data_IF_991931273309
#
_entry.id   IF_991931273309
#
_cell.length_a   1.000
_cell.length_b   1.000
_cell.length_c   1.000
_cell.angle_alpha   90.00
_cell.angle_beta   90.00
_cell.angle_gamma   90.00
#
_symmetry.space_group_name_H-M   'P 1'
#
loop_
_entity.id
_entity.type
_entity.pdbx_description
1 polymer ?
#
# COMPACT_ATOMS: atom_id res chain seq x y z
N UNK A 1 -86.50 -1.61 10.10
CA UNK A 1 -86.13 -1.13 8.98
C UNK A 1 -85.47 -0.16 9.04
N UNK A 2 -84.21 0.04 8.26
CA UNK A 2 -83.28 1.28 8.11
C UNK A 2 -82.02 0.85 9.35
N UNK A 3 -80.38 0.89 9.27
CA UNK A 3 -79.28 0.17 9.20
C UNK A 3 -78.74 1.74 10.23
N UNK A 4 -77.59 1.24 11.15
CA UNK A 4 -76.80 2.23 10.95
C UNK A 4 -75.48 1.28 11.25
N UNK A 5 -74.37 1.75 9.86
CA UNK A 5 -73.25 0.59 9.86
C UNK A 5 -71.90 1.20 10.82
N UNK A 6 -71.20 0.59 11.81
CA UNK A 6 -70.47 1.17 12.34
C UNK A 6 -69.15 0.62 11.22
N UNK A 7 -68.51 1.02 11.26
CA UNK A 7 -66.91 1.17 10.43
C UNK A 7 -65.80 1.21 11.33
N UNK A 8 -64.95 0.12 11.88
CA UNK A 8 -63.89 0.26 12.24
C UNK A 8 -62.86 -0.49 11.82
N UNK A 9 -62.02 0.28 11.04
CA UNK A 9 -60.63 0.20 10.23
C UNK A 9 -59.66 -0.57 11.81
N UNK A 10 -59.20 -1.68 11.15
CA UNK A 10 -58.00 -1.84 10.97
C UNK A 10 -56.77 -2.39 9.86
N UNK A 11 -56.00 -1.10 10.15
CA UNK A 11 -55.14 -1.21 8.94
C UNK A 11 -53.88 -1.66 9.09
N UNK A 12 -53.20 -2.18 8.33
CA UNK A 12 -51.83 -2.75 8.15
C UNK A 12 -50.82 -1.96 8.81
N UNK A 13 -49.75 -2.24 9.48
CA UNK A 13 -48.57 -2.37 9.00
C UNK A 13 -47.36 -3.31 9.02
N UNK A 14 -47.02 -4.17 8.59
CA UNK A 14 -45.89 -4.61 8.41
C UNK A 14 -44.68 -3.81 8.08
N UNK A 15 -43.74 -3.72 9.19
CA UNK A 15 -42.32 -2.81 8.77
C UNK A 15 -41.40 -3.90 8.51
N UNK A 16 -41.26 -4.11 7.47
CA UNK A 16 -39.93 -4.84 6.85
C UNK A 16 -38.52 -3.71 7.22
N UNK A 17 -38.16 -4.41 8.24
CA UNK A 17 -37.01 -3.89 8.64
C UNK A 17 -35.70 -4.63 7.07
N UNK A 18 -35.43 -3.76 6.19
CA UNK A 18 -34.56 -3.94 4.73
C UNK A 18 -33.13 -3.47 6.09
N UNK A 19 -32.21 -4.58 5.90
CA UNK A 19 -30.70 -4.77 6.73
C UNK A 19 -29.75 -4.36 5.45
N UNK A 20 -29.78 -3.25 5.01
CA UNK A 20 -28.88 -3.16 3.95
C UNK A 20 -27.59 -3.11 4.24
N UNK A 21 -27.17 -4.69 4.11
CA UNK A 21 -25.24 -5.10 3.94
C UNK A 21 -24.52 -3.67 3.81
N UNK A 22 -23.66 -3.06 4.14
CA UNK A 22 -23.09 -1.92 3.93
C UNK A 22 -21.72 -2.88 3.35
N UNK A 23 -21.19 -2.82 2.71
CA UNK A 23 -20.31 -3.58 1.74
C UNK A 23 -19.48 -2.96 2.45
N UNK A 24 -18.87 -4.18 3.49
CA UNK A 24 -17.04 -4.22 3.88
C UNK A 24 -16.18 -3.42 3.38
N UNK A 25 -15.77 -2.08 3.35
CA UNK A 25 -14.54 -0.94 2.82
C UNK A 25 -13.35 -2.03 2.98
N UNK A 26 -13.14 -3.08 1.63
CA UNK A 26 -11.38 -4.00 1.89
C UNK A 26 -10.79 -2.97 2.32
N UNK A 27 -9.61 -3.14 3.69
CA UNK A 27 -8.85 -2.75 3.78
C UNK A 27 -7.92 -2.59 2.71
N UNK A 28 -7.34 -1.07 2.32
CA UNK A 28 -5.90 -1.02 1.89
C UNK A 28 -5.18 -0.62 2.32
N UNK A 29 -3.77 -1.92 2.51
CA UNK A 29 -2.43 -1.34 2.92
C UNK A 29 -1.84 -0.58 1.55
N UNK A 30 -1.29 0.32 2.09
CA UNK A 30 -0.08 1.36 1.52
C UNK A 30 0.76 2.03 1.94
N UNK A 31 1.78 1.71 1.47
CA UNK A 31 3.44 2.65 1.97
C UNK A 31 3.98 3.52 0.62
N UNK A 32 3.83 4.65 0.97
CA UNK A 32 4.70 5.80 0.63
C UNK A 32 6.52 5.52 0.82
N UNK A 33 7.09 5.64 -0.29
CA UNK A 33 8.52 5.55 -0.21
C UNK A 33 9.22 6.70 -1.14
N UNK A 34 10.23 7.40 -0.05
CA UNK A 34 11.03 8.77 -0.67
C UNK A 34 12.28 7.92 -0.56
N UNK A 35 12.85 8.16 -1.30
CA UNK A 35 14.85 7.53 -1.90
C UNK A 35 15.39 9.00 -1.78
N UNK A 36 16.10 8.85 -1.14
CA UNK A 36 17.33 10.24 -0.82
C UNK A 36 19.03 9.70 -1.11
N UNK A 37 18.98 10.87 -2.14
CA UNK A 37 20.57 10.39 -2.45
C UNK A 37 21.74 10.22 -1.37
N UNK A 38 22.38 9.33 -1.65
CA UNK A 38 23.24 9.10 -0.68
C UNK A 38 24.98 9.47 -1.25
N UNK A 39 25.85 10.15 -0.79
CA UNK A 39 27.23 10.85 -1.06
C UNK A 39 28.04 10.24 0.21
N UNK A 40 29.58 9.33 -0.40
CA UNK A 40 29.90 9.00 0.87
C UNK A 40 29.65 8.44 1.58
N UNK A 41 28.43 7.54 1.89
CA UNK A 41 27.62 6.92 3.06
C UNK A 41 26.86 8.10 3.59
N UNK A 42 26.65 9.26 3.69
CA UNK A 42 25.90 10.05 4.40
C UNK A 42 24.89 10.40 3.33
N UNK A 43 23.39 10.54 4.08
CA UNK A 43 21.82 11.06 2.89
C UNK A 43 22.47 12.38 2.98
N UNK A 44 22.63 13.45 1.79
CA UNK A 44 22.36 14.74 1.57
C UNK A 44 20.98 14.88 1.49
N UNK A 45 21.27 15.82 3.00
CA UNK A 45 19.53 16.13 3.32
C UNK A 45 19.74 17.74 2.26
N UNK A 46 18.02 17.20 2.02
CA UNK A 46 17.37 17.77 1.26
C UNK A 46 16.91 17.53 -0.54
N UNK A 47 17.75 16.20 -1.10
CA UNK A 47 17.76 15.74 -2.02
C UNK A 47 16.64 14.32 -2.60
N UNK A 48 15.38 14.85 -2.22
CA UNK A 48 14.77 13.42 -2.67
C UNK A 48 15.16 13.15 -4.09
N UNK A 49 15.28 12.55 -4.78
CA UNK A 49 15.86 11.72 -5.59
C UNK A 49 14.54 11.02 -6.53
N UNK A 50 13.63 10.62 -5.81
CA UNK A 50 12.81 9.73 -5.79
C UNK A 50 11.80 9.09 -5.08
N UNK A 51 10.35 9.18 -5.39
CA UNK A 51 9.45 8.52 -4.75
C UNK A 51 8.93 7.17 -5.55
N UNK A 52 7.87 6.93 -4.11
CA UNK A 52 7.53 5.25 -4.63
C UNK A 52 6.13 5.43 -3.58
N UNK A 53 5.12 4.16 -4.34
CA UNK A 53 4.17 3.82 -3.41
C UNK A 53 4.04 2.67 -4.15
N UNK A 54 3.71 1.43 -2.84
CA UNK A 54 3.39 -0.01 -3.19
C UNK A 54 2.07 0.34 -2.26
N UNK A 55 0.70 -0.51 -2.92
CA UNK A 55 -0.59 -0.67 -2.34
C UNK A 55 -0.96 -2.16 -2.90
N UNK A 56 -1.82 -2.50 -1.79
CA UNK A 56 -2.42 -4.11 -2.14
C UNK A 56 -3.82 -4.37 -1.15
N UNK A 57 -5.03 -4.55 -1.96
CA UNK A 57 -5.93 -5.48 -0.67
C UNK A 57 -5.49 -6.07 -0.06
N UNK A 58 -5.81 -5.82 1.25
CA UNK A 58 -5.97 -6.19 2.79
C UNK A 58 -5.17 -5.21 3.60
N UNK A 59 -4.87 -6.03 4.86
CA UNK A 59 -4.59 -5.36 6.42
C UNK A 59 -3.02 -5.73 5.67
N UNK A 60 -1.79 -4.62 6.18
CA UNK A 60 -0.12 -4.86 6.20
C UNK A 60 -0.37 -5.86 7.44
N UNK A 61 0.76 -7.18 7.04
CA UNK A 61 0.37 -8.34 8.33
C UNK A 61 2.02 -8.28 8.33
N UNK A 62 2.82 -7.93 9.99
CA UNK A 62 4.09 -8.10 10.44
C UNK A 62 4.52 -9.32 9.31
N UNK A 63 6.14 -9.33 9.21
CA UNK A 63 6.41 -10.26 8.52
C UNK A 63 6.99 -10.62 6.92
N UNK A 64 7.44 -11.78 6.28
CA UNK A 64 7.36 -11.05 4.99
C UNK A 64 6.03 -11.83 4.45
N UNK A 65 5.57 -10.70 2.92
CA UNK A 65 4.63 -11.12 2.33
C UNK A 65 4.65 -11.39 0.82
N UNK A 66 4.63 -12.69 0.13
CA UNK A 66 5.14 -12.41 -1.51
C UNK A 66 4.15 -11.55 -1.96
N UNK A 67 4.56 -11.26 -3.55
CA UNK A 67 3.70 -10.56 -4.11
C UNK A 67 2.54 -11.49 -5.02
N UNK A 68 2.54 -12.55 -4.91
CA UNK A 68 1.74 -12.99 -5.35
C UNK A 68 0.79 -13.20 -4.63
N UNK A 69 0.77 -12.99 -3.20
CA UNK A 69 -0.31 -13.20 -1.92
C UNK A 69 -1.18 -11.92 -2.02
N UNK A 70 -0.78 -10.42 -2.90
CA UNK A 70 -1.34 -9.67 -2.61
C UNK A 70 -2.31 -9.48 -3.78
N UNK A 71 -3.44 -9.62 -3.38
CA UNK A 71 -4.58 -8.87 -4.47
C UNK A 71 -4.70 -7.52 -5.08
N UNK A 72 -5.27 -6.77 -6.01
CA UNK A 72 -4.44 -5.60 -6.31
C UNK A 72 -3.46 -4.55 -5.68
N UNK A 73 -2.42 -5.67 -5.91
CA UNK A 73 -1.21 -5.23 -6.07
C UNK A 73 -0.94 -3.56 -7.04
N UNK A 74 -0.61 -3.29 -6.45
CA UNK A 74 -0.06 -1.82 -7.37
C UNK A 74 1.64 -1.45 -6.47
N UNK A 75 2.29 -1.29 -7.70
CA UNK A 75 3.85 -0.64 -7.41
C UNK A 75 4.22 0.55 -8.27
N UNK A 76 4.39 1.66 -7.97
CA UNK A 76 4.71 2.49 -9.12
C UNK A 76 6.18 3.33 -7.97
N UNK A 77 6.74 3.78 -8.57
CA UNK A 77 8.34 4.10 -8.22
C UNK A 77 8.90 4.93 -9.57
N UNK A 78 9.05 6.48 -9.25
CA UNK A 78 9.44 7.64 -9.55
C UNK A 78 10.66 8.21 -9.66
N UNK A 79 11.70 8.33 -10.71
CA UNK A 79 12.57 8.71 -9.77
C UNK A 79 13.31 10.02 -10.74
N UNK A 80 13.00 11.21 -10.23
CA UNK A 80 13.23 12.79 -10.33
C UNK A 80 14.64 13.04 -11.37
N UNK A 81 15.38 12.41 -11.56
CA UNK A 81 17.15 11.77 -11.99
C UNK A 81 16.55 11.21 -13.34
N UNK A 82 16.62 11.51 -14.10
CA UNK A 82 16.51 10.44 -15.96
C UNK A 82 15.31 10.84 -15.97
N UNK A 83 13.92 10.77 -15.10
CA UNK A 83 12.39 10.71 -15.67
C UNK A 83 12.43 9.29 -15.67
N UNK A 84 12.69 8.88 -14.49
CA UNK A 84 12.61 7.16 -15.12
C UNK A 84 11.42 6.54 -14.30
N UNK A 85 10.66 5.19 -14.29
CA UNK A 85 9.81 5.16 -13.80
C UNK A 85 9.55 3.70 -13.80
N UNK A 86 9.35 2.66 -12.99
CA UNK A 86 9.31 1.68 -13.00
C UNK A 86 7.85 0.69 -11.87
N UNK A 87 7.64 -0.03 -12.56
CA UNK A 87 5.92 -0.40 -12.12
C UNK A 87 5.54 -1.81 -11.62
N UNK A 88 5.25 -2.32 -10.84
CA UNK A 88 4.67 -4.03 -11.08
C UNK A 88 5.32 -4.72 -12.04
N UNK A 89 5.09 -4.28 -13.30
CA UNK A 89 5.39 -5.45 -14.59
C UNK A 89 6.98 -5.22 -14.95
N UNK A 90 7.51 -4.22 -14.30
CA UNK A 90 8.84 -4.63 -14.73
C UNK A 90 9.86 -4.93 -13.50
N UNK A 91 8.99 -5.66 -12.64
CA UNK A 91 9.88 -6.66 -11.66
C UNK A 91 9.99 -7.49 -11.93
N UNK A 92 11.82 -8.04 -11.90
CA UNK A 92 12.63 -8.85 -12.00
C UNK A 92 12.65 -10.28 -11.06
N UNK A 93 12.18 -11.78 -11.14
CA UNK A 93 12.07 -12.43 -10.73
C UNK A 93 10.63 -12.97 -10.25
N UNK A 94 10.90 -13.89 -9.13
CA UNK A 94 9.51 -14.66 -9.10
C UNK A 94 8.57 -14.34 -8.31
N UNK A 95 7.22 -14.04 -8.40
CA UNK A 95 6.68 -13.21 -7.62
C UNK A 95 6.04 -14.25 -6.51
N UNK A 96 6.41 -15.42 -5.94
CA UNK A 96 5.76 -16.18 -5.04
C UNK A 96 7.15 -16.03 -4.36
N UNK A 97 8.61 -15.68 -4.64
CA UNK A 97 9.64 -15.35 -3.55
C UNK A 97 9.91 -14.08 -3.41
N UNK A 98 9.53 -13.01 -4.34
CA UNK A 98 9.64 -11.98 -3.75
C UNK A 98 8.30 -10.85 -3.35
N UNK A 99 8.55 -10.06 -2.61
CA UNK A 99 7.67 -9.25 -2.05
C UNK A 99 8.04 -8.20 -0.79
N UNK A 100 7.49 -8.43 0.19
CA UNK A 100 7.80 -7.08 1.23
C UNK A 100 7.66 -7.86 2.58
N UNK A 101 8.74 -7.46 3.50
CA UNK A 101 8.61 -7.61 4.91
C UNK A 101 8.54 -6.44 5.42
N UNK A 102 7.40 -6.68 6.34
CA UNK A 102 7.46 -6.08 7.24
C UNK A 102 7.18 -5.62 8.70
N UNK A 103 7.73 -4.54 9.46
CA UNK A 103 8.10 -5.06 10.65
C UNK A 103 7.37 -3.60 11.58
N UNK A 104 7.86 -3.61 12.60
CA UNK A 104 7.03 -2.22 13.85
C UNK A 104 8.56 -1.07 13.64
N UNK A 105 7.75 -0.42 13.47
CA UNK A 105 8.51 1.10 13.97
C UNK A 105 7.83 1.83 14.97
N UNK A 106 9.55 3.12 15.26
CA UNK A 106 8.57 3.79 16.26
C UNK A 106 7.12 4.76 15.40
N UNK A 107 5.78 4.35 15.97
CA UNK A 107 4.55 5.25 15.43
C UNK A 107 3.98 4.34 14.57
N UNK A 108 4.32 3.35 13.77
CA UNK A 108 3.80 2.88 12.60
C UNK A 108 4.54 1.69 12.45
N UNK A 109 4.30 1.03 10.85
CA UNK A 109 4.65 -0.30 10.57
C UNK A 109 5.98 0.56 9.43
N UNK A 110 6.80 -0.28 9.07
CA UNK A 110 8.14 -0.31 8.07
C UNK A 110 7.97 -1.17 7.33
N UNK A 111 8.37 -1.05 5.65
CA UNK A 111 8.05 -2.29 5.16
C UNK A 111 9.47 -1.63 4.15
N UNK A 112 10.27 -2.95 3.55
CA UNK A 112 11.47 -2.95 3.03
C UNK A 112 10.61 -4.08 1.91
N UNK A 113 11.57 -3.98 0.51
CA UNK A 113 11.20 -4.82 -0.44
C UNK A 113 12.49 -6.43 -0.17
N UNK A 114 11.72 -7.29 -0.19
CA UNK A 114 12.23 -8.61 0.42
C UNK A 114 12.35 -9.62 -1.02
N UNK A 115 13.59 -10.34 -1.06
CA UNK A 115 13.26 -11.56 -1.72
C UNK A 115 13.81 -12.88 -0.91
N UNK A 116 12.99 -14.26 -0.69
CA UNK A 116 12.70 -15.12 0.18
C UNK A 116 13.99 -16.32 -0.88
N UNK A 117 14.31 -15.84 -1.86
CA UNK A 117 15.23 -16.61 -2.67
C UNK A 117 16.36 -16.37 -2.59
N UNK A 118 17.39 -17.44 -2.07
CA UNK A 118 18.95 -16.88 -2.57
C UNK A 118 19.27 -16.41 -3.64
N UNK A 119 20.04 -15.49 -4.09
CA UNK A 119 20.80 -15.62 -4.98
C UNK A 119 22.32 -16.41 -4.66
N UNK A 120 22.58 -16.30 -4.03
CA UNK A 120 23.99 -16.81 -3.53
C UNK A 120 23.24 -18.44 -2.90
N UNK A 121 24.18 -19.43 -3.42
CA UNK A 121 23.66 -21.62 -2.64
C UNK A 121 24.60 -20.85 -1.78
N UNK A 122 25.31 -20.37 -0.73
CA UNK A 122 25.83 -20.45 0.22
C UNK A 122 25.58 -19.36 1.28
N UNK A 123 24.90 -18.17 0.81
CA UNK A 123 24.02 -16.82 1.66
C UNK A 123 22.88 -16.73 2.16
N UNK A 124 22.82 -15.98 3.52
CA UNK A 124 21.50 -16.24 4.17
C UNK A 124 20.12 -15.86 2.88
N UNK A 125 19.02 -16.24 3.30
CA UNK A 125 18.12 -15.84 2.28
C UNK A 125 17.75 -14.20 2.62
N UNK A 126 17.36 -13.47 1.27
CA UNK A 126 17.38 -11.93 1.33
C UNK A 126 18.42 -11.12 0.24
N UNK A 127 17.98 -10.68 -0.41
CA UNK A 127 18.84 -10.91 -1.80
C UNK A 127 18.07 -9.01 -1.97
N UNK A 128 18.29 -8.64 -3.28
CA UNK A 128 17.38 -7.55 -4.12
C UNK A 128 16.27 -7.58 -4.55
N UNK A 129 15.22 -7.32 -4.77
CA UNK A 129 14.21 -6.86 -5.51
C UNK A 129 14.78 -5.97 -6.40
N UNK A 130 14.72 -6.70 -7.93
CA UNK A 130 15.16 -5.67 -9.22
C UNK A 130 13.62 -5.49 -10.01
N UNK A 131 13.94 -4.10 -10.83
CA UNK A 131 12.80 -3.63 -11.60
C UNK A 131 13.77 -3.36 -12.53
N UNK A 132 13.35 -3.74 -13.99
CA UNK A 132 13.86 -3.75 -14.98
C UNK A 132 13.09 -2.98 -16.52
N UNK A 133 13.66 -1.54 -16.60
CA UNK A 133 12.78 -1.55 -17.92
C UNK A 133 13.61 -1.29 -19.34
N UNK A 134 13.05 -0.81 -20.33
CA UNK A 134 14.40 -0.55 -20.93
C UNK A 134 15.31 0.41 -21.12
N UNK A 135 14.92 1.00 -20.25
CA UNK A 135 16.51 2.22 -20.18
C UNK A 135 17.19 2.26 -18.58
N UNK A 136 16.09 1.42 -17.76
CA UNK A 136 17.17 1.02 -16.72
C UNK A 136 16.93 -0.15 -15.75
N UNK A 137 17.78 -0.27 -14.90
CA UNK A 137 17.82 -0.83 -14.14
C UNK A 137 17.47 -0.58 -12.57
N UNK A 138 17.10 -1.34 -11.45
CA UNK A 138 16.89 -0.56 -10.41
C UNK A 138 16.96 -1.42 -9.23
N UNK A 139 17.68 -1.46 -8.31
CA UNK A 139 17.82 -2.58 -7.37
C UNK A 139 17.43 -2.18 -5.75
N UNK A 140 16.46 -3.06 -5.25
CA UNK A 140 16.44 -2.96 -3.85
C UNK A 140 16.57 -3.61 -2.79
N UNK A 141 18.09 -3.62 -2.07
CA UNK A 141 18.37 -4.33 -0.78
C UNK A 141 18.02 -4.34 0.56
N UNK A 142 17.45 -5.28 0.91
CA UNK A 142 16.35 -5.08 1.82
C UNK A 142 17.10 -4.44 3.63
N UNK A 143 16.26 -3.28 3.49
CA UNK A 143 16.77 -2.38 5.00
C UNK A 143 16.15 -2.53 6.24
N UNK A 144 16.30 -2.74 6.93
CA UNK A 144 15.43 -2.60 8.58
C UNK A 144 15.90 -1.16 9.82
N UNK A 145 14.76 -0.50 10.21
CA UNK A 145 15.32 0.02 11.36
C UNK A 145 16.97 0.61 11.08
N UNK A 146 17.33 1.59 10.45
CA UNK A 146 19.00 2.31 10.47
C UNK A 146 19.39 1.17 10.21
N UNK A 147 19.50 -0.29 9.34
CA UNK A 147 20.35 -0.88 9.41
C UNK A 147 20.14 -1.97 8.00
N UNK A 148 21.16 -2.29 7.63
CA UNK A 148 21.15 -3.38 6.36
C UNK A 148 20.67 -4.94 7.16
N UNK A 149 19.66 -5.78 6.55
CA UNK A 149 19.09 -6.66 7.21
C UNK A 149 19.29 -7.75 5.81
N UNK A 150 18.56 -9.05 6.28
CA UNK A 150 17.74 -10.35 5.91
C UNK A 150 19.16 -10.01 4.13
N UNK A 151 20.29 -10.45 4.64
CA UNK A 151 20.96 -11.00 3.53
C UNK A 151 21.75 -9.58 2.59
N UNK A 152 20.87 -8.32 2.93
CA UNK A 152 21.05 -7.73 1.82
C UNK A 152 22.13 -6.32 2.47
N UNK A 153 22.82 -5.46 1.74
CA UNK A 153 23.51 -4.56 2.38
C UNK A 153 22.90 -2.55 2.80
N UNK A 154 21.57 -3.12 2.07
CA UNK A 154 20.40 -2.05 2.55
C UNK A 154 20.62 -0.56 1.58
N UNK A 155 21.57 -1.25 0.30
CA UNK A 155 21.27 0.21 -1.19
C UNK A 155 20.63 0.20 -1.64
N UNK A 156 19.77 1.17 -2.45
CA UNK A 156 19.05 1.10 -3.18
C UNK A 156 19.86 1.57 -4.47
N UNK A 157 19.73 0.79 -5.89
CA UNK A 157 20.51 0.95 -6.96
C UNK A 157 20.08 1.58 -8.12
N UNK A 158 20.37 2.52 -8.61
CA UNK A 158 19.64 2.88 -10.06
C UNK A 158 20.73 2.81 -10.79
N UNK A 159 21.17 2.11 -12.06
CA UNK A 159 21.88 1.66 -13.29
C UNK A 159 20.81 2.15 -14.70
N UNK A 160 21.26 3.16 -15.39
CA UNK A 160 20.97 3.42 -16.72
C UNK A 160 21.58 2.67 -17.46
N UNK A 161 20.45 1.67 -18.43
CA UNK A 161 20.93 0.88 -19.51
C UNK A 161 21.11 1.66 -20.86
N UNK A 162 22.64 2.28 -21.20
CA UNK A 162 22.85 2.55 -22.49
C UNK A 162 22.60 2.50 -23.85
N UNK A 163 21.73 2.76 -24.47
CA UNK A 163 20.79 1.75 -25.71
C UNK A 163 21.68 1.59 -26.52
N UNK A 164 22.69 2.19 -26.64
CA UNK A 164 23.73 2.15 -27.40
C UNK A 164 25.53 2.13 -27.42
N UNK A 165 25.28 1.59 -26.34
CA UNK A 165 26.95 1.01 -25.91
C UNK A 165 26.50 0.13 -24.72
N UNK A 166 27.39 -0.66 -24.73
CA UNK A 166 27.28 -2.11 -23.86
C UNK A 166 27.92 -2.22 -22.30
N UNK A 167 27.91 -0.46 -21.95
CA UNK A 167 28.10 0.33 -20.72
C UNK A 167 26.67 0.26 -19.99
N UNK A 168 26.86 0.14 -18.86
CA UNK A 168 25.89 0.70 -17.47
C UNK A 168 26.55 1.74 -16.91
N UNK A 169 25.56 2.96 -17.18
CA UNK A 169 26.00 3.98 -16.33
C UNK A 169 25.14 3.89 -14.85
N UNK A 170 26.08 4.25 -13.73
CA UNK A 170 25.35 4.24 -12.36
C UNK A 170 25.18 5.77 -12.07
N UNK A 171 23.61 5.90 -12.05
CA UNK A 171 23.36 7.32 -11.93
C UNK A 171 23.50 7.58 -10.47
N UNK A 172 23.31 6.67 -9.33
CA UNK A 172 23.03 6.46 -8.37
C UNK A 172 23.32 5.51 -7.16
N UNK A 173 23.71 5.90 -5.75
CA UNK A 173 23.55 5.03 -4.54
C UNK A 173 22.15 6.03 -4.03
N UNK A 174 21.06 5.08 -3.24
CA UNK A 174 20.21 5.51 -2.43
C UNK A 174 19.81 5.18 -1.34
N UNK A 175 19.41 5.71 -0.43
CA UNK A 175 18.64 5.03 0.84
C UNK A 175 16.97 5.40 0.27
N UNK A 176 16.63 4.06 0.89
CA UNK A 176 14.99 4.34 0.63
C UNK A 176 14.70 4.55 2.80
N UNK A 177 13.67 5.92 2.58
CA UNK A 177 13.25 5.66 3.82
C UNK A 177 11.46 5.46 3.21
N UNK A 178 10.74 3.95 4.54
CA UNK A 178 9.81 3.96 4.22
C UNK A 178 8.58 4.47 4.68
N UNK A 179 7.86 5.43 4.70
CA UNK A 179 6.93 6.15 5.49
C UNK A 179 5.84 5.09 5.49
N UNK A 180 5.36 5.07 6.77
CA UNK A 180 4.32 4.13 7.63
C UNK A 180 2.98 5.03 7.67
N UNK A 181 2.33 4.66 6.27
CA UNK A 181 0.81 5.09 7.19
C UNK A 181 -0.73 4.62 6.39
N UNK A 182 -0.39 3.31 7.25
CA UNK A 182 -2.02 2.78 7.16
C UNK A 182 -2.98 3.50 6.97
N UNK A 183 -3.18 4.46 5.95
CA UNK A 183 -4.53 5.11 6.10
C UNK A 183 -5.66 4.05 6.36
N UNK A 184 -6.22 3.52 7.38
CA UNK A 184 -7.69 3.05 6.94
C UNK A 184 -8.49 4.65 6.70
N UNK A 185 -8.60 4.49 5.38
CA UNK A 185 -10.04 5.54 4.95
C UNK A 185 -11.22 5.12 6.27
N UNK A 186 -11.84 6.55 6.51
CA UNK A 186 -12.62 6.44 7.64
C UNK A 186 -13.58 6.05 7.15
N UNK A 187 -14.32 4.96 7.13
CA UNK A 187 -15.84 4.50 7.19
C UNK A 187 -17.09 5.78 8.10
N UNK A 188 -15.78 6.60 8.63
CA UNK A 188 -16.91 7.97 9.55
C UNK A 188 -17.87 8.38 8.19
N UNK A 189 -17.46 8.59 7.05
CA UNK A 189 -18.66 8.89 5.92
C UNK A 189 -20.08 8.56 6.51
N UNK A 190 -20.01 6.92 6.65
CA UNK A 190 -22.00 6.27 6.70
C UNK A 190 -22.11 6.70 8.34
N UNK A 191 -21.38 6.99 9.36
CA UNK A 191 -22.03 7.06 10.63
C UNK A 191 -22.49 8.80 11.06
N UNK A 192 -22.13 9.64 9.95
CA UNK A 192 -22.81 10.97 9.72
C UNK A 192 -24.09 11.09 8.89
N UNK A 193 -24.45 10.00 8.22
CA UNK A 193 -25.66 10.12 7.45
C UNK A 193 -26.84 9.33 8.70
N UNK A 194 -26.66 8.14 8.98
CA UNK A 194 -27.44 7.61 9.92
C UNK A 194 -27.74 8.38 10.76
N UNK A 195 -26.79 9.60 11.76
CA UNK A 195 -27.23 10.58 12.79
C UNK A 195 -28.29 11.00 12.76
N UNK A 196 -28.21 11.59 11.10
CA UNK A 196 -29.49 13.15 10.48
C UNK A 196 -30.91 12.52 10.14
N UNK A 197 -30.61 11.16 9.88
CA UNK A 197 -31.87 10.69 9.46
C UNK A 197 -32.51 9.96 10.73
N UNK A 198 -31.52 9.81 11.99
CA UNK A 198 -32.50 9.97 13.17
C UNK A 198 -32.88 10.59 14.04
N UNK A 199 -32.31 11.69 13.85
CA UNK A 199 -32.78 12.99 14.38
C UNK A 199 -33.94 13.72 13.69
N UNK A 200 -34.65 13.46 12.59
CA UNK A 200 -35.59 13.97 11.81
C UNK A 200 -36.76 13.37 11.88
N UNK A 201 -36.46 12.28 12.20
CA UNK A 201 -37.65 10.71 12.36
C UNK A 201 -38.21 11.19 14.07
N UNK A 202 -36.95 11.70 14.99
CA UNK A 202 -37.40 11.89 16.65
C UNK A 202 -38.10 13.13 16.90
N UNK A 203 -37.90 14.05 15.72
CA UNK A 203 -38.78 15.81 15.74
C UNK A 203 -40.34 15.30 15.04
N UNK A 204 -40.26 14.51 14.29
CA UNK A 204 -41.89 14.54 13.73
C UNK A 204 -42.85 13.54 14.63
N UNK A 205 -42.23 12.63 15.70
CA UNK A 205 -43.47 12.14 16.82
C UNK A 205 -43.68 13.27 17.79
N UNK A 206 -43.20 14.37 18.37
CA UNK A 206 -43.79 15.62 18.95
C UNK A 206 -44.87 16.34 18.49
N UNK A 207 -45.16 16.14 17.34
CA UNK A 207 -45.75 17.39 16.66
C UNK A 207 -47.09 16.72 16.43
N UNK A 208 -47.27 15.60 16.76
CA UNK A 208 -48.85 14.91 16.37
C UNK A 208 -49.58 14.25 17.76
#
# INVERSE_FOLDING_TARGET
>A
MRALRSPLLAGSLAAAALLASVPSASALAAFDLFYDSVLDGQIVEEDVVGVGRISWDGTPTLGFTPFSAMTDLSIQLDYLDGALSFTEVDLIGDRDATGVLIFEIAGGLGLTFYSDQMISPDGPPGSAVEFQTVDAVLSHEPYTDGAPCCGGDGVVNLAQLTIFSEEFNELGEYAGVAAASPVPLPAAGALLAGGLMGLAALRRRRAA
#
